data_IF_343683623008
#
_entry.id   IF_343683623008
#
_cell.length_a   1.000
_cell.length_b   1.000
_cell.length_c   1.000
_cell.angle_alpha   90.00
_cell.angle_beta   90.00
_cell.angle_gamma   90.00
#
_symmetry.space_group_name_H-M   'P 1'
#
loop_
_entity.id
_entity.type
_entity.pdbx_description
1 polymer ?
#
# COMPACT_ATOMS: atom_id res chain seq x y z
N UNK A 1 -29.96 26.60 12.70
CA UNK A 1 -29.37 27.46 12.20
C UNK A 1 -29.26 26.84 10.87
N UNK A 2 -30.19 27.07 9.75
CA UNK A 2 -30.33 26.19 8.57
C UNK A 2 -29.76 26.91 7.46
N UNK A 3 -28.08 25.85 7.06
CA UNK A 3 -27.06 26.11 6.17
C UNK A 3 -27.90 25.98 4.66
N UNK A 4 -28.12 27.28 4.32
CA UNK A 4 -28.44 27.42 2.66
C UNK A 4 -27.67 26.51 2.11
N UNK A 5 -28.16 26.12 1.14
CA UNK A 5 -27.29 24.88 -0.21
C UNK A 5 -27.16 25.79 -1.09
N UNK A 6 -26.24 26.55 -0.94
CA UNK A 6 -25.66 27.17 -2.12
C UNK A 6 -25.51 26.18 -3.71
N UNK A 7 -25.77 26.64 -4.27
CA UNK A 7 -25.10 26.04 -5.84
C UNK A 7 -24.00 26.14 -5.98
N UNK A 8 -22.78 25.77 -5.80
CA UNK A 8 -21.75 25.56 -5.88
C UNK A 8 -21.82 25.93 -7.94
N UNK A 9 -21.43 26.96 -8.38
CA UNK A 9 -20.84 27.12 -9.70
C UNK A 9 -19.97 25.74 -10.27
N UNK A 10 -20.72 24.62 -10.30
CA UNK A 10 -19.89 23.55 -10.60
C UNK A 10 -19.66 23.88 -12.35
N UNK A 11 -18.16 24.25 -12.69
CA UNK A 11 -17.72 24.60 -13.56
C UNK A 11 -17.79 23.15 -14.71
N UNK A 12 -18.34 21.81 -14.37
CA UNK A 12 -18.99 21.47 -15.26
C UNK A 12 -20.28 22.20 -15.99
N UNK A 13 -19.95 21.50 -17.81
CA UNK A 13 -21.11 21.80 -18.79
C UNK A 13 -22.34 21.05 -18.62
N UNK A 14 -23.15 21.51 -18.82
CA UNK A 14 -24.91 21.58 -18.81
C UNK A 14 -25.20 20.12 -19.44
N UNK A 15 -24.16 19.36 -20.39
CA UNK A 15 -24.55 18.08 -20.46
C UNK A 15 -23.90 17.11 -19.96
N UNK A 16 -23.29 17.28 -18.86
CA UNK A 16 -22.84 16.40 -17.55
C UNK A 16 -23.56 16.16 -16.52
N UNK A 17 -24.54 15.51 -16.84
CA UNK A 17 -25.41 15.30 -15.31
C UNK A 17 -25.22 14.11 -15.15
N UNK A 18 -24.35 13.26 -14.15
CA UNK A 18 -23.89 12.74 -12.97
C UNK A 18 -24.42 12.38 -12.54
N UNK A 19 -25.45 12.64 -11.96
CA UNK A 19 -27.07 12.35 -11.14
C UNK A 19 -27.95 11.27 -12.03
N UNK A 20 -28.11 11.34 -13.27
CA UNK A 20 -28.89 11.13 -14.02
C UNK A 20 -27.74 9.44 -15.01
N UNK A 21 -26.49 9.92 -15.04
CA UNK A 21 -25.77 8.36 -15.65
C UNK A 21 -26.23 7.69 -14.68
N UNK A 22 -26.43 6.57 -15.29
CA UNK A 22 -26.32 5.00 -14.61
C UNK A 22 -25.48 4.38 -14.92
N UNK A 23 -24.73 3.89 -13.58
CA UNK A 23 -23.50 2.64 -13.52
C UNK A 23 -22.33 3.81 -13.09
N UNK A 24 -22.69 5.10 -12.74
CA UNK A 24 -21.38 5.73 -12.40
C UNK A 24 -21.07 5.16 -10.74
N UNK A 25 -20.19 4.69 -10.40
CA UNK A 25 -19.82 3.94 -8.62
C UNK A 25 -18.88 4.95 -8.35
N UNK A 26 -19.25 5.85 -7.52
CA UNK A 26 -18.16 6.46 -6.74
C UNK A 26 -16.96 5.88 -6.18
N UNK A 27 -15.78 6.16 -6.28
CA UNK A 27 -14.32 5.66 -5.43
C UNK A 27 -14.68 4.03 -6.40
N UNK A 28 -14.64 3.56 -7.73
CA UNK A 28 -14.97 2.35 -8.10
C UNK A 28 -13.70 1.61 -7.88
N UNK A 29 -12.69 2.50 -8.51
CA UNK A 29 -10.86 1.96 -8.25
C UNK A 29 -10.24 2.41 -7.05
N UNK A 30 -10.95 3.34 -5.78
CA UNK A 30 -9.93 3.78 -4.41
C UNK A 30 -9.48 2.45 -3.46
N UNK A 31 -10.44 1.61 -3.56
CA UNK A 31 -9.40 0.13 -2.71
C UNK A 31 -8.27 -0.43 -3.51
N UNK A 32 -8.13 -0.03 -5.47
CA UNK A 32 -7.07 -0.23 -5.99
C UNK A 32 -5.91 0.37 -5.76
N UNK A 33 -6.31 1.69 -5.99
CA UNK A 33 -5.10 2.42 -5.54
C UNK A 33 -4.54 2.69 -3.98
N UNK A 34 -5.43 2.71 -3.02
CA UNK A 34 -5.20 2.37 -1.80
C UNK A 34 -4.28 1.03 -1.52
N UNK A 35 -4.59 -0.16 -2.38
CA UNK A 35 -3.35 -1.27 -2.14
C UNK A 35 -2.04 -1.61 -3.36
N UNK A 36 -2.39 -0.55 -4.36
CA UNK A 36 -0.88 -0.71 -5.16
C UNK A 36 -0.11 0.95 -4.88
N UNK A 37 -0.72 1.96 -3.68
CA UNK A 37 0.21 3.46 -3.31
C UNK A 37 0.32 3.72 -2.31
N UNK A 38 1.65 3.82 -1.27
CA UNK A 38 1.48 4.40 -0.62
C UNK A 38 2.22 5.57 -0.78
N UNK A 39 1.56 6.58 -0.53
CA UNK A 39 1.48 7.83 -0.10
C UNK A 39 2.33 8.41 0.47
N UNK A 40 3.30 9.12 0.61
CA UNK A 40 3.58 9.74 1.85
C UNK A 40 4.33 11.28 1.40
N UNK A 41 3.89 12.20 2.66
CA UNK A 41 4.05 13.68 2.29
C UNK A 41 5.16 14.27 2.58
N UNK A 42 6.01 14.50 2.08
CA UNK A 42 7.41 14.93 2.69
C UNK A 42 7.01 16.22 2.81
N UNK A 43 7.72 17.00 3.89
CA UNK A 43 8.12 17.87 4.12
C UNK A 43 8.84 19.08 2.94
N UNK A 44 8.49 20.26 2.86
CA UNK A 44 8.87 21.38 1.48
C UNK A 44 10.32 21.45 1.35
N UNK A 45 10.89 21.39 2.06
CA UNK A 45 12.57 21.49 2.41
C UNK A 45 13.50 19.94 1.58
N UNK A 46 12.89 18.61 1.89
CA UNK A 46 12.79 17.60 1.81
C UNK A 46 12.43 17.42 -0.09
N UNK A 47 11.12 17.75 -0.23
CA UNK A 47 10.99 18.17 -1.48
C UNK A 47 11.32 18.49 -2.70
N UNK A 48 11.48 19.98 -1.84
CA UNK A 48 12.74 20.85 -2.67
C UNK A 48 14.82 20.71 -2.57
N UNK A 49 14.87 19.33 -2.01
CA UNK A 49 15.86 18.67 -2.14
C UNK A 49 15.71 17.51 -2.99
N UNK A 50 14.91 16.75 -3.05
CA UNK A 50 14.50 15.54 -3.80
C UNK A 50 13.23 16.17 -5.22
N UNK A 51 13.42 16.77 -6.26
CA UNK A 51 12.63 16.90 -7.20
C UNK A 51 11.99 15.93 -7.76
N UNK A 52 12.30 14.51 -7.82
CA UNK A 52 11.42 13.66 -8.45
C UNK A 52 11.60 12.61 -7.49
N UNK A 53 10.78 11.38 -7.55
CA UNK A 53 10.61 10.31 -7.14
C UNK A 53 11.24 9.46 -7.56
N UNK A 54 12.02 9.14 -8.36
CA UNK A 54 13.09 8.27 -8.96
C UNK A 54 14.23 8.93 -8.01
N UNK A 55 14.60 10.72 -8.04
CA UNK A 55 15.99 10.52 -7.06
C UNK A 55 15.13 10.16 -5.55
N UNK A 56 14.39 10.22 -5.54
CA UNK A 56 13.91 10.02 -3.28
C UNK A 56 14.06 8.11 -3.16
N UNK A 57 13.56 7.39 -4.51
CA UNK A 57 13.46 6.04 -4.41
C UNK A 57 15.28 5.77 -4.91
N UNK A 58 15.56 6.31 -5.56
CA UNK A 58 17.54 5.65 -5.09
C UNK A 58 17.99 5.96 -4.24
N UNK A 59 18.02 7.29 -3.36
CA UNK A 59 18.76 7.49 -2.36
C UNK A 59 17.88 6.28 -1.51
N UNK A 60 16.51 6.37 -0.50
CA UNK A 60 15.96 5.07 -0.36
C UNK A 60 17.11 3.72 -0.16
N UNK A 61 16.70 3.42 -1.73
CA UNK A 61 17.44 2.54 -1.73
C UNK A 61 19.16 2.16 -1.73
N UNK A 62 19.91 3.65 -1.55
CA UNK A 62 21.47 3.16 -0.98
C UNK A 62 21.21 3.05 0.32
N UNK A 63 20.50 3.59 1.15
CA UNK A 63 19.99 3.09 2.82
C UNK A 63 19.68 1.71 2.82
N UNK A 64 18.49 1.11 2.69
CA UNK A 64 18.48 -0.26 2.06
C UNK A 64 19.61 -1.07 1.80
N UNK A 65 20.91 -0.57 0.90
CA UNK A 65 21.90 -1.15 0.82
C UNK A 65 22.74 -1.68 1.64
N UNK A 66 23.07 0.00 2.64
CA UNK A 66 24.33 0.26 3.48
C UNK A 66 23.36 -0.64 4.30
N UNK A 67 21.93 0.06 4.81
CA UNK A 67 21.87 -1.29 6.13
C UNK A 67 21.78 -2.74 5.87
N UNK A 68 21.51 -3.22 4.87
CA UNK A 68 22.11 -4.61 4.59
C UNK A 68 23.67 -4.94 4.30
N UNK A 69 24.35 -4.24 4.58
CA UNK A 69 25.39 -4.45 4.17
C UNK A 69 26.05 -4.58 5.80
N UNK A 70 25.28 -3.61 6.63
CA UNK A 70 26.22 -3.62 8.23
C UNK A 70 25.01 -4.54 8.77
N UNK A 71 24.10 -5.22 8.69
CA UNK A 71 23.11 -6.64 8.94
C UNK A 71 24.02 -7.62 8.44
N UNK A 72 24.61 -7.58 7.35
CA UNK A 72 25.20 -8.76 7.04
C UNK A 72 26.63 -9.22 7.73
N UNK A 73 27.39 -7.82 8.14
CA UNK A 73 28.68 -7.98 8.79
C UNK A 73 28.03 -8.05 10.48
N UNK A 74 26.84 -8.52 11.01
CA UNK A 74 26.38 -9.30 12.10
C UNK A 74 26.20 -7.97 13.13
N UNK A 75 25.89 -7.16 12.54
CA UNK A 75 25.53 -5.74 13.08
C UNK A 75 23.58 -5.69 13.94
N UNK A 76 22.88 -6.19 13.07
CA UNK A 76 21.48 -5.98 13.49
C UNK A 76 20.25 -7.27 12.94
N UNK A 77 19.57 -8.34 13.45
CA UNK A 77 18.68 -8.88 13.15
C UNK A 77 17.80 -8.57 11.95
N UNK A 78 17.74 -9.15 11.11
CA UNK A 78 16.60 -9.21 9.75
C UNK A 78 15.21 -9.45 10.03
N UNK A 79 15.20 -9.22 11.43
CA UNK A 79 13.42 -9.66 11.56
C UNK A 79 12.13 -8.75 10.41
N UNK A 80 12.55 -7.38 10.28
CA UNK A 80 11.88 -6.67 9.62
C UNK A 80 11.55 -6.51 8.23
N UNK A 81 12.64 -7.41 7.77
CA UNK A 81 12.44 -8.16 6.29
C UNK A 81 11.74 -9.66 5.84
N UNK A 82 11.51 -10.29 6.28
CA UNK A 82 11.53 -11.40 6.78
C UNK A 82 9.97 -11.38 5.53
N UNK A 83 9.40 -12.09 4.50
CA UNK A 83 8.16 -12.17 4.61
C UNK A 83 7.59 -13.31 5.30
N UNK A 84 6.30 -12.73 6.11
CA UNK A 84 5.92 -13.69 7.26
C UNK A 84 5.55 -15.13 6.63
N UNK A 85 6.39 -15.79 6.66
CA UNK A 85 6.21 -17.03 6.97
C UNK A 85 4.88 -18.28 7.06
N UNK A 86 3.59 -17.27 6.43
CA UNK A 86 2.44 -17.53 6.84
C UNK A 86 1.76 -18.87 6.01
N UNK A 87 3.12 -19.59 5.29
CA UNK A 87 2.88 -20.71 4.17
C UNK A 87 2.96 -21.88 3.90
N UNK A 88 3.88 -22.02 5.07
CA UNK A 88 4.67 -23.58 4.83
C UNK A 88 4.24 -24.71 6.46
N UNK A 89 3.31 -24.55 6.73
CA UNK A 89 2.85 -25.60 7.82
C UNK A 89 1.02 -26.45 8.02
N UNK A 90 1.01 -26.15 6.66
CA UNK A 90 -0.04 -26.82 6.01
C UNK A 90 0.47 -27.86 4.99
N UNK A 91 1.02 -29.29 5.67
CA UNK A 91 0.92 -30.20 5.25
C UNK A 91 2.41 -31.52 6.12
N UNK A 92 1.63 -31.62 7.04
CA UNK A 92 2.03 -32.37 8.14
C UNK A 92 1.70 -33.45 8.92
N UNK A 93 -0.18 -33.33 8.96
CA UNK A 93 -0.54 -34.18 10.04
C UNK A 93 -1.51 -35.03 8.92
N UNK A 94 -1.52 -36.30 9.56
CA UNK A 94 -2.57 -37.02 8.71
C UNK A 94 -1.75 -38.46 8.06
N UNK A 95 -0.51 -39.25 8.01
CA UNK A 95 -0.32 -40.60 8.17
C UNK A 95 0.53 -41.16 9.41
N UNK A 96 -0.73 -41.71 10.40
CA UNK A 96 -0.29 -42.83 11.13
C UNK A 96 -1.16 -43.24 11.68
N UNK A 97 -1.36 -44.37 12.21
CA UNK A 97 -1.99 -45.21 12.96
C UNK A 97 -3.82 -45.57 12.78
N UNK A 98 -3.73 -46.34 11.49
CA UNK A 98 -4.84 -47.49 12.03
C UNK A 98 -4.49 -48.69 11.49
N UNK A 99 -4.00 -49.43 12.94
CA UNK A 99 -3.60 -50.25 12.90
C UNK A 99 -3.85 -50.85 14.81
N UNK A 100 -4.30 -50.83 14.57
CA UNK A 100 -5.11 -51.58 16.13
C UNK A 100 -6.50 -52.33 16.82
N UNK A 101 -6.70 -53.60 16.60
CA UNK A 101 -7.63 -54.19 17.06
C UNK A 101 -8.89 -54.17 17.76
N UNK A 102 -9.76 -55.38 17.38
CA UNK A 102 -11.11 -55.15 17.89
C UNK A 102 -12.02 -55.65 16.49
#
# INVERSE_FOLDING_TARGET
MNKANRPEDDDLRPEYDFASMKGGIRGKYVARLRKGSNLVLLEPEVAAAFPSAEAVNEALRGVLNTTGAVRGKGGLPNNALQPTSRGARRGKIGKRAAAARG
#
